data_IF_484861749818
#
_entry.id   IF_484861749818
#
_cell.length_a   1.000
_cell.length_b   1.000
_cell.length_c   1.000
_cell.angle_alpha   90.00
_cell.angle_beta   90.00
_cell.angle_gamma   90.00
#
_symmetry.space_group_name_H-M   'P 1'
#
loop_
_entity.id
_entity.type
_entity.pdbx_description
1 polymer ?
#
# COMPACT_ATOMS: atom_id res chain seq x y z
N UNK A 1 -13.80 -21.45 16.05
CA UNK A 1 -13.41 -19.67 15.62
C UNK A 1 -12.78 -18.76 16.76
N UNK A 2 -11.59 -18.26 16.49
CA UNK A 2 -10.96 -17.49 17.41
C UNK A 2 -11.70 -15.95 17.67
N UNK A 3 -11.18 -15.49 18.45
CA UNK A 3 -11.76 -14.44 18.72
C UNK A 3 -10.86 -13.17 17.33
N UNK A 4 -12.36 -12.84 16.69
CA UNK A 4 -11.71 -11.65 15.96
C UNK A 4 -12.18 -9.97 16.52
N UNK A 5 -11.24 -9.27 16.05
CA UNK A 5 -11.59 -7.83 16.76
C UNK A 5 -10.71 -7.15 15.54
N UNK A 6 -11.53 -5.70 15.48
CA UNK A 6 -10.66 -4.92 14.57
C UNK A 6 -9.86 -3.78 15.34
N UNK A 7 -8.73 -2.98 15.76
CA UNK A 7 -7.88 -1.94 16.32
C UNK A 7 -8.06 -0.92 15.20
N UNK A 8 -8.86 0.21 15.77
CA UNK A 8 -8.58 1.69 14.96
C UNK A 8 -7.85 2.15 16.13
N UNK A 9 -6.87 3.44 15.49
CA UNK A 9 -5.87 4.54 16.30
C UNK A 9 -6.63 5.62 15.60
N UNK A 10 -7.48 6.10 16.40
CA UNK A 10 -7.25 7.78 15.47
C UNK A 10 -8.59 7.51 14.68
N UNK A 11 -9.37 7.34 14.83
CA UNK A 11 -10.16 6.53 13.54
C UNK A 11 -10.78 7.72 12.66
N UNK A 12 -10.21 7.56 11.42
CA UNK A 12 -10.79 8.44 10.45
C UNK A 12 -12.44 7.48 9.63
N UNK A 13 -13.36 8.57 9.15
CA UNK A 13 -14.42 8.28 8.31
C UNK A 13 -14.19 7.14 7.54
N UNK A 14 -13.27 6.70 7.07
CA UNK A 14 -12.73 6.05 5.86
C UNK A 14 -12.54 4.43 6.37
N UNK A 15 -11.56 5.04 7.50
CA UNK A 15 -11.31 3.67 8.65
C UNK A 15 -12.82 3.16 9.41
N UNK A 16 -13.59 3.58 9.78
CA UNK A 16 -14.57 3.13 10.76
C UNK A 16 -15.95 2.69 9.09
N UNK A 17 -16.11 3.24 7.80
CA UNK A 17 -16.45 2.92 7.06
C UNK A 17 -16.07 1.25 6.35
N UNK A 18 -14.94 1.42 6.21
CA UNK A 18 -14.31 -0.10 5.77
C UNK A 18 -14.55 -0.96 7.03
N UNK A 19 -14.19 -1.02 8.46
CA UNK A 19 -14.67 -1.83 9.26
C UNK A 19 -16.04 -2.04 9.34
N UNK A 20 -16.61 -1.15 9.20
CA UNK A 20 -18.22 -1.41 9.14
C UNK A 20 -18.92 -2.36 7.81
N UNK A 21 -18.39 -1.78 6.97
CA UNK A 21 -18.10 -3.13 5.53
C UNK A 21 -18.13 -4.74 6.04
N UNK A 22 -17.27 -4.61 6.43
CA UNK A 22 -16.89 -5.95 6.70
C UNK A 22 -17.38 -6.59 8.37
N UNK A 23 -18.38 -6.22 8.83
CA UNK A 23 -19.01 -6.69 9.72
C UNK A 23 -18.68 -6.74 11.24
N UNK A 24 -17.63 -5.52 11.33
CA UNK A 24 -17.03 -5.06 12.58
C UNK A 24 -17.43 -3.83 13.41
N UNK A 25 -18.47 -3.73 13.75
CA UNK A 25 -19.28 -2.54 13.95
C UNK A 25 -18.31 -1.62 15.34
N UNK A 26 -18.09 -2.12 15.81
CA UNK A 26 -17.76 -2.11 17.30
C UNK A 26 -15.94 -2.04 17.55
N UNK A 27 -15.03 -1.71 16.32
CA UNK A 27 -14.26 -1.28 16.84
C UNK A 27 -13.46 -1.27 18.20
N UNK A 28 -12.09 -2.16 18.49
CA UNK A 28 -10.92 -1.33 19.49
C UNK A 28 -10.81 -0.29 19.18
N UNK A 29 -11.27 0.87 19.45
CA UNK A 29 -10.52 2.30 19.40
C UNK A 29 -9.39 2.58 20.12
N UNK A 30 -8.18 3.14 19.77
CA UNK A 30 -7.47 3.67 20.85
C UNK A 30 -6.93 4.80 20.42
N UNK A 31 -7.58 6.62 21.19
CA UNK A 31 -6.69 7.67 20.92
C UNK A 31 -6.12 8.09 21.69
N UNK A 32 -5.39 9.06 20.46
CA UNK A 32 -3.51 9.67 20.58
C UNK A 32 -3.50 10.98 20.81
N UNK A 33 -2.87 11.77 21.46
CA UNK A 33 -2.49 12.86 20.99
C UNK A 33 -1.04 13.38 20.73
N UNK A 34 -0.53 14.55 19.57
CA UNK A 34 0.28 14.92 19.57
C UNK A 34 1.06 15.85 20.74
N UNK A 35 1.93 15.69 21.71
CA UNK A 35 2.44 16.21 22.61
C UNK A 35 2.79 17.85 22.26
N UNK A 36 2.21 18.39 22.98
CA UNK A 36 2.12 20.21 22.82
C UNK A 36 3.66 20.57 22.69
N UNK A 37 4.43 19.82 23.50
CA UNK A 37 6.24 20.30 23.75
C UNK A 37 6.91 20.13 22.23
N UNK A 38 6.02 18.67 21.27
CA UNK A 38 6.96 18.64 20.26
C UNK A 38 6.02 19.58 19.27
N UNK A 39 5.01 20.09 19.05
CA UNK A 39 4.68 21.05 18.44
C UNK A 39 5.18 22.42 18.32
N UNK A 40 5.38 22.55 19.99
CA UNK A 40 6.64 23.89 19.92
C UNK A 40 7.89 23.90 19.64
N UNK A 41 8.60 22.61 19.61
CA UNK A 41 9.98 22.58 18.99
C UNK A 41 9.92 22.60 17.46
N UNK A 42 8.68 22.20 16.74
CA UNK A 42 8.75 22.75 15.14
C UNK A 42 8.22 23.63 15.03
N UNK A 43 7.57 24.39 16.30
CA UNK A 43 7.50 25.72 15.31
C UNK A 43 8.87 26.96 15.73
N UNK A 44 9.62 26.72 16.27
CA UNK A 44 10.98 26.74 16.66
C UNK A 44 11.97 26.66 15.87
N UNK A 45 11.26 25.87 14.53
CA UNK A 45 12.51 25.00 13.38
C UNK A 45 13.22 24.22 13.76
N UNK A 46 13.34 23.57 15.03
CA UNK A 46 13.73 22.19 15.05
C UNK A 46 14.03 21.01 14.21
N UNK A 47 14.31 20.07 13.35
CA UNK A 47 14.11 18.70 12.75
C UNK A 47 12.47 18.32 12.93
N UNK A 48 11.67 18.17 12.18
CA UNK A 48 10.95 17.23 12.10
C UNK A 48 11.11 16.26 11.29
N UNK A 49 11.66 15.20 11.68
CA UNK A 49 11.90 13.93 10.85
C UNK A 49 10.50 13.10 10.64
N UNK A 50 10.52 11.79 10.29
CA UNK A 50 9.57 10.67 9.82
C UNK A 50 9.28 10.30 10.97
N UNK A 51 8.02 10.03 11.69
CA UNK A 51 7.58 9.44 12.59
C UNK A 51 7.77 7.99 12.05
N UNK A 52 8.26 6.64 12.37
CA UNK A 52 8.19 5.15 12.54
C UNK A 52 6.21 4.95 12.60
N UNK A 53 5.17 4.96 12.24
CA UNK A 53 4.19 4.94 12.74
C UNK A 53 3.50 3.20 12.60
N UNK A 54 3.96 2.69 11.66
CA UNK A 54 3.71 0.98 11.80
C UNK A 54 4.42 0.49 12.80
N UNK A 55 5.67 0.64 13.25
CA UNK A 55 6.33 0.43 14.42
C UNK A 55 5.57 1.01 15.57
N UNK A 56 4.97 1.74 15.94
CA UNK A 56 4.09 1.89 16.80
C UNK A 56 2.95 1.50 17.05
N UNK A 57 2.21 0.94 15.66
CA UNK A 57 1.24 0.32 15.71
C UNK A 57 1.36 -1.12 16.11
N UNK A 58 2.49 -1.56 15.77
CA UNK A 58 2.98 -3.09 16.50
C UNK A 58 2.90 -2.85 17.53
N UNK A 59 3.74 -2.22 18.38
CA UNK A 59 3.66 -2.57 19.96
C UNK A 59 2.24 -1.84 20.48
N UNK A 60 1.20 -1.11 19.78
CA UNK A 60 0.37 -0.55 20.52
C UNK A 60 -0.58 -1.99 20.16
N UNK A 61 -0.69 -2.53 18.87
CA UNK A 61 -1.53 -3.98 18.80
C UNK A 61 -0.70 -5.12 19.47
N UNK A 62 0.19 -5.43 20.20
CA UNK A 62 0.94 -6.50 20.72
C UNK A 62 0.09 -6.09 22.28
N UNK A 63 0.35 -4.94 22.87
CA UNK A 63 -0.01 -4.49 24.14
C UNK A 63 -2.10 -5.00 24.14
N UNK A 64 -2.85 -3.84 23.02
CA UNK A 64 -4.17 -4.81 23.35
C UNK A 64 -4.34 -5.89 22.89
N UNK A 65 -3.78 -6.57 22.12
CA UNK A 65 -3.98 -7.78 21.54
C UNK A 65 -3.91 -8.76 22.88
N UNK A 66 -2.53 -8.67 23.77
CA UNK A 66 -2.46 -8.88 24.82
C UNK A 66 -3.68 -8.75 25.98
N UNK A 67 -4.10 -8.02 26.35
CA UNK A 67 -5.06 -7.37 27.04
C UNK A 67 -6.64 -8.05 26.66
N UNK A 68 -6.72 -8.35 25.02
CA UNK A 68 -8.15 -8.69 24.31
C UNK A 68 -7.94 -10.41 24.47
N UNK A 69 -6.40 -10.93 24.46
CA UNK A 69 -6.41 -12.60 24.82
C UNK A 69 -6.84 -13.07 22.93
N UNK A 70 -6.06 -11.99 22.18
CA UNK A 70 -5.52 -12.33 20.95
C UNK A 70 -4.06 -13.17 20.79
N UNK A 71 -4.22 -14.12 19.67
CA UNK A 71 -3.09 -14.68 19.76
C UNK A 71 -2.39 -14.07 18.65
N UNK A 72 -3.10 -13.63 17.69
CA UNK A 72 -2.78 -12.64 16.32
C UNK A 72 -3.13 -11.65 15.97
N UNK A 73 -2.00 -10.79 15.68
CA UNK A 73 -2.06 -9.31 15.64
C UNK A 73 -1.75 -9.45 14.20
N UNK A 74 -2.33 -9.16 12.82
CA UNK A 74 -2.57 -8.89 11.98
C UNK A 74 -2.14 -7.49 10.74
N UNK A 75 -1.47 -7.46 10.17
CA UNK A 75 -1.51 -6.29 9.65
C UNK A 75 -1.43 -6.70 8.22
N UNK A 76 -1.50 -5.20 7.31
CA UNK A 76 -1.79 -5.48 5.95
C UNK A 76 0.32 -4.86 5.07
N UNK A 77 1.29 -5.14 5.91
CA UNK A 77 2.22 -4.44 4.62
C UNK A 77 2.59 -5.74 3.79
N UNK A 78 2.60 -5.27 2.83
CA UNK A 78 3.04 -5.92 1.50
C UNK A 78 4.51 -6.31 0.89
N UNK A 79 4.88 -7.29 0.28
CA UNK A 79 6.22 -7.19 -0.31
C UNK A 79 7.15 -6.29 -0.69
N UNK A 80 6.46 -5.02 -1.26
CA UNK A 80 6.27 -3.96 -1.77
C UNK A 80 7.61 -2.68 -0.88
N UNK A 81 7.05 -3.39 0.30
CA UNK A 81 7.55 -1.92 1.39
C UNK A 81 8.84 -2.42 2.21
N UNK A 82 9.79 -3.39 1.36
CA UNK A 82 10.71 -3.68 1.41
C UNK A 82 11.99 -2.89 0.47
N UNK A 83 11.41 -2.19 -0.66
CA UNK A 83 12.21 -1.29 -1.58
C UNK A 83 12.49 -0.33 -0.95
N UNK A 84 13.60 0.18 -0.88
CA UNK A 84 14.63 1.43 -0.58
C UNK A 84 14.01 2.69 -1.11
N UNK A 85 14.33 4.16 -0.80
CA UNK A 85 14.25 5.57 -1.52
C UNK A 85 15.26 5.72 -2.09
N UNK A 86 16.63 5.80 -1.20
CA UNK A 86 17.82 6.11 -1.34
C UNK A 86 18.73 5.79 -0.71
N UNK A 87 19.90 5.69 -1.48
CA UNK A 87 21.08 5.55 -0.34
C UNK A 87 21.68 7.01 -0.39
N UNK A 88 21.96 6.95 1.22
CA UNK A 88 22.60 7.67 2.05
C UNK A 88 23.80 7.96 3.35
N UNK A 89 24.88 7.82 2.93
CA UNK A 89 26.19 7.81 3.76
C UNK A 89 26.21 6.11 3.63
N UNK A 90 26.14 5.30 2.04
CA UNK A 90 26.08 4.23 2.31
C UNK A 90 25.02 3.03 2.86
N UNK A 91 24.17 3.71 3.63
CA UNK A 91 22.97 3.28 3.74
C UNK A 91 21.68 3.29 3.00
N UNK A 92 21.04 2.38 3.09
CA UNK A 92 19.78 2.47 2.44
C UNK A 92 18.61 3.18 3.64
N UNK A 93 17.98 4.32 3.17
CA UNK A 93 16.71 4.87 3.83
C UNK A 93 15.70 4.47 2.92
N UNK A 94 14.61 3.79 3.88
CA UNK A 94 13.46 3.06 3.19
C UNK A 94 12.14 3.95 4.59
N UNK A 95 11.61 4.88 3.82
CA UNK A 95 10.81 5.14 4.30
C UNK A 95 9.18 4.61 5.08
N UNK A 96 9.28 3.21 4.44
CA UNK A 96 9.09 1.93 4.92
C UNK A 96 9.19 0.94 5.78
N UNK A 97 10.30 1.32 6.37
CA UNK A 97 11.35 0.38 7.34
C UNK A 97 10.34 -0.04 7.95
N UNK A 98 9.75 0.28 8.49
CA UNK A 98 8.62 0.07 9.87
C UNK A 98 7.72 -1.22 9.76
N UNK A 99 7.66 -1.43 7.63
CA UNK A 99 6.65 -1.98 6.76
C UNK A 99 7.35 -3.50 6.67
N UNK A 100 8.73 -3.07 6.82
CA UNK A 100 9.73 -4.48 5.53
C UNK A 100 9.93 -5.94 6.61
N UNK A 101 10.11 -6.55 6.17
CA UNK A 101 10.00 -8.00 6.52
C UNK A 101 11.33 -7.93 7.66
N UNK A 102 12.44 -6.96 7.11
CA UNK A 102 13.23 -7.08 8.25
C UNK A 102 12.86 -6.50 9.48
N UNK A 103 11.87 -5.60 9.69
CA UNK A 103 11.26 -5.29 10.99
C UNK A 103 10.51 -6.02 11.18
N UNK A 104 9.47 -6.78 10.44
CA UNK A 104 8.65 -7.79 11.09
C UNK A 104 9.24 -8.92 11.63
N UNK A 105 10.22 -8.93 11.57
CA UNK A 105 11.27 -10.35 11.80
C UNK A 105 11.53 -9.57 13.30
N UNK A 106 12.48 -8.68 12.89
CA UNK A 106 12.85 -7.89 14.43
C UNK A 106 11.72 -8.01 15.37
N UNK A 107 11.10 -7.27 14.81
CA UNK A 107 9.79 -6.87 16.17
C UNK A 107 9.37 -8.52 16.58
N UNK A 108 8.78 -9.33 16.36
CA UNK A 108 8.66 -11.05 16.66
C UNK A 108 9.39 -11.10 17.34
N UNK A 109 11.05 -11.13 16.89
CA UNK A 109 12.13 -11.64 17.92
C UNK A 109 12.33 -10.92 19.17
N UNK A 110 11.94 -9.43 19.06
CA UNK A 110 12.13 -8.24 20.24
C UNK A 110 10.78 -8.91 21.30
N UNK A 111 9.39 -8.77 20.27
CA UNK A 111 8.11 -9.13 21.45
C UNK A 111 8.02 -10.62 22.16
N UNK A 112 8.62 -11.58 21.30
CA UNK A 112 8.39 -12.96 22.32
C UNK A 112 9.34 -12.95 23.34
N UNK A 113 11.13 -12.22 23.00
CA UNK A 113 11.72 -11.95 24.16
C UNK A 113 11.21 -10.97 25.63
N UNK A 114 11.01 -9.97 24.98
CA UNK A 114 10.70 -8.84 26.18
C UNK A 114 9.43 -8.31 26.64
N UNK A 115 8.39 -8.70 25.76
CA UNK A 115 7.12 -8.35 26.00
C UNK A 115 5.79 -9.64 26.22
N UNK A 116 5.73 -10.63 25.09
CA UNK A 116 4.48 -11.56 24.97
C UNK A 116 4.89 -12.57 23.91
N UNK A 117 5.50 -13.98 24.82
CA UNK A 117 5.21 -15.31 23.76
C UNK A 117 3.67 -15.31 22.90
N UNK A 118 2.84 -15.13 23.95
CA UNK A 118 1.59 -15.45 23.35
C UNK A 118 0.61 -14.72 22.23
N UNK A 119 1.60 -13.88 22.12
CA UNK A 119 0.84 -12.97 19.77
C UNK A 119 2.21 -13.17 19.29
N UNK A 120 1.55 -13.90 18.49
CA UNK A 120 1.95 -13.35 17.03
C UNK A 120 2.04 -11.73 16.46
N UNK A 121 2.99 -11.76 15.65
CA UNK A 121 2.55 -10.37 14.50
C UNK A 121 2.85 -10.60 13.60
N UNK A 122 2.76 -10.79 12.12
CA UNK A 122 2.90 -10.86 10.99
C UNK A 122 1.98 -9.75 10.24
N UNK A 123 2.40 -10.00 9.06
CA UNK A 123 1.99 -8.81 7.97
C UNK A 123 0.67 -9.96 6.69
N UNK A 124 -0.72 -10.23 6.76
CA UNK A 124 -1.35 -10.69 5.97
C UNK A 124 -1.05 -10.72 4.34
N UNK A 125 -0.54 -10.21 4.04
CA UNK A 125 -0.02 -9.03 2.54
C UNK A 125 1.48 -9.43 1.72
N UNK A 126 2.05 -9.87 3.20
CA UNK A 126 3.57 -10.22 2.81
C UNK A 126 4.01 -10.47 1.39
N UNK A 127 3.53 -11.83 1.08
CA UNK A 127 3.57 -12.87 0.42
C UNK A 127 3.68 -11.66 -1.07
N UNK A 128 2.69 -10.60 -1.12
CA UNK A 128 2.03 -10.34 -2.31
C UNK A 128 2.78 -8.76 -2.69
N UNK A 129 2.70 -8.52 -4.03
CA UNK A 129 3.19 -7.00 -4.51
C UNK A 129 2.06 -6.36 -4.56
N UNK A 130 2.27 -4.80 -3.91
CA UNK A 130 1.03 -4.04 -3.85
C UNK A 130 0.15 -3.85 -5.37
N UNK A 131 0.67 -4.14 -6.51
CA UNK A 131 0.07 -4.51 -7.83
C UNK A 131 -1.07 -6.10 -7.41
N UNK A 132 -0.71 -6.69 -7.17
CA UNK A 132 -1.59 -7.82 -7.08
C UNK A 132 -2.45 -7.86 -5.80
N UNK A 133 -2.18 -6.77 -5.06
CA UNK A 133 -2.90 -6.27 -4.18
C UNK A 133 -3.99 -5.44 -4.17
N UNK A 134 -3.30 -4.50 -5.34
CA UNK A 134 -4.53 -3.74 -5.77
C UNK A 134 -5.68 -4.43 -6.95
N UNK A 135 -5.15 -5.66 -7.54
CA UNK A 135 -6.41 -6.38 -8.56
C UNK A 135 -7.23 -6.92 -7.68
N UNK A 136 -6.65 -7.69 -6.22
CA UNK A 136 -7.39 -7.90 -5.11
C UNK A 136 -8.47 -7.36 -5.44
N UNK A 137 -7.73 -6.05 -4.31
CA UNK A 137 -8.77 -5.19 -4.21
C UNK A 137 -10.30 -4.46 -5.29
N UNK A 138 -9.67 -4.74 -6.50
CA UNK A 138 -10.71 -4.18 -7.59
C UNK A 138 -12.09 -5.29 -7.54
N UNK A 139 -11.70 -6.73 -7.16
CA UNK A 139 -12.76 -7.34 -6.41
C UNK A 139 -13.30 -7.11 -5.72
N UNK A 140 -13.30 -6.51 -4.44
CA UNK A 140 -13.84 -5.89 -3.24
C UNK A 140 -15.30 -4.69 -3.38
N UNK A 141 -16.05 -4.62 -4.33
CA UNK A 141 -17.04 -3.17 -4.79
C UNK A 141 -17.60 -2.64 -3.68
N UNK A 142 -17.62 -3.25 -2.27
CA UNK A 142 -17.84 -3.25 -1.18
C UNK A 142 -16.69 -2.16 -0.81
N UNK A 143 -15.63 -1.63 -0.65
CA UNK A 143 -14.78 -0.99 -0.25
C UNK A 143 -14.20 0.25 -1.82
N UNK A 144 -15.00 0.06 -2.61
CA UNK A 144 -14.32 1.06 -3.58
C UNK A 144 -14.60 2.76 -2.89
N UNK A 145 -15.51 2.92 -2.50
CA UNK A 145 -15.98 3.73 -1.98
C UNK A 145 -15.27 4.64 -0.33
N UNK A 146 -14.98 3.35 0.68
CA UNK A 146 -14.81 3.59 1.81
C UNK A 146 -13.45 3.95 2.53
N UNK A 147 -12.60 3.98 1.17
CA UNK A 147 -11.13 4.14 0.76
C UNK A 147 -10.78 4.91 1.16
N UNK A 148 -9.51 5.65 1.98
CA UNK A 148 -8.63 6.90 0.92
C UNK A 148 -7.53 6.61 1.54
N UNK A 149 -6.72 6.76 0.61
CA UNK A 149 -5.26 7.16 1.02
C UNK A 149 -4.25 8.25 0.37
N UNK A 150 -5.17 10.05 0.32
CA UNK A 150 -4.59 10.63 -0.01
C UNK A 150 -4.12 11.52 1.12
N UNK A 151 -2.39 11.81 1.33
CA UNK A 151 -1.90 12.50 2.19
C UNK A 151 -2.47 13.86 2.10
N UNK A 152 -2.76 14.54 1.52
CA UNK A 152 -3.19 16.34 0.85
C UNK A 152 -4.43 16.00 1.75
N UNK A 153 -5.63 15.09 1.15
CA UNK A 153 -7.02 15.51 1.08
C UNK A 153 -8.06 14.41 2.19
N UNK A 154 -6.75 13.47 2.40
CA UNK A 154 -7.73 12.22 3.41
C UNK A 154 -8.39 13.11 4.65
N UNK A 155 -8.05 13.69 5.52
CA UNK A 155 -8.65 14.62 6.75
C UNK A 155 -9.95 14.90 5.86
N UNK A 156 -10.46 16.00 4.74
CA UNK A 156 -11.37 15.90 4.19
C UNK A 156 -12.02 15.33 3.10
N UNK A 157 -11.64 13.45 3.32
CA UNK A 157 -12.08 12.51 2.50
C UNK A 157 -12.17 12.75 1.10
N UNK A 158 -11.40 13.44 0.55
CA UNK A 158 -11.08 13.69 -0.99
C UNK A 158 -9.77 13.39 -1.58
N UNK A 159 -9.62 13.12 -2.80
CA UNK A 159 -8.23 12.63 -3.33
C UNK A 159 -8.08 14.29 -4.36
N UNK A 160 -7.03 14.21 -3.99
CA UNK A 160 -6.64 15.69 -4.19
C UNK A 160 -5.85 15.33 -5.98
N UNK A 161 -5.42 13.93 -6.19
CA UNK A 161 -5.46 13.63 -7.39
C UNK A 161 -3.88 13.89 -8.29
N UNK A 162 -3.13 14.95 -7.22
CA UNK A 162 -2.00 14.89 -7.78
C UNK A 162 -0.95 14.80 -6.68
N UNK A 163 -1.01 14.37 -5.78
CA UNK A 163 0.05 13.52 -4.67
C UNK A 163 0.70 12.66 -4.71
N UNK A 164 2.01 12.01 -4.78
CA UNK A 164 2.37 10.49 -5.59
C UNK A 164 1.86 9.62 -5.02
N UNK A 165 0.57 9.91 -3.76
CA UNK A 165 -0.54 8.37 -3.07
C UNK A 165 -1.62 8.50 -3.96
N UNK A 166 -1.63 9.40 -4.26
CA UNK A 166 -2.95 9.17 -5.26
C UNK A 166 -2.52 8.76 -6.84
N UNK A 167 -1.63 9.59 -7.39
CA UNK A 167 -1.37 9.19 -8.62
C UNK A 167 -1.02 7.66 -8.38
N UNK A 168 -0.09 7.00 -7.46
CA UNK A 168 0.23 5.75 -7.55
C UNK A 168 -0.94 4.54 -6.95
N UNK A 169 -1.64 4.67 -6.31
CA UNK A 169 -3.39 4.22 -6.52
C UNK A 169 -3.96 4.49 -7.26
N UNK A 170 -3.87 5.44 -8.39
CA UNK A 170 -4.51 5.32 -9.64
C UNK A 170 -4.39 4.71 -10.74
N UNK A 171 -3.06 4.31 -11.32
CA UNK A 171 -2.28 4.18 -11.90
C UNK A 171 -2.08 2.16 -11.64
N UNK A 172 -2.26 1.84 -9.94
CA UNK A 172 -2.21 0.59 -9.57
C UNK A 172 -3.36 -0.03 -9.56
N UNK A 173 -4.68 0.53 -10.09
CA UNK A 173 -6.12 -0.11 -10.19
C UNK A 173 -6.80 0.11 -11.31
N UNK A 174 -6.10 1.14 -12.21
CA UNK A 174 -6.30 1.40 -13.69
C UNK A 174 -6.33 0.09 -14.42
N UNK A 175 -5.88 -0.97 -14.16
CA UNK A 175 -5.96 -1.79 -15.29
C UNK A 175 -6.90 -2.95 -14.70
N UNK A 176 -7.40 -2.82 -13.62
CA UNK A 176 -8.22 -3.84 -13.06
C UNK A 176 -10.05 -3.46 -12.67
N UNK A 177 -10.10 -1.69 -13.13
CA UNK A 177 -11.17 -1.28 -12.87
C UNK A 177 -11.84 -1.02 -14.11
N UNK A 178 -13.28 -1.11 -14.71
CA UNK A 178 -13.63 -0.10 -15.76
C UNK A 178 -13.51 1.54 -15.35
N UNK A 179 -13.34 1.96 -16.87
CA UNK A 179 -13.46 3.51 -17.07
C UNK A 179 -14.66 4.17 -16.11
N UNK A 180 -15.74 3.65 -16.23
CA UNK A 180 -16.95 3.82 -15.24
C UNK A 180 -16.16 4.29 -13.66
N UNK A 181 -15.97 3.00 -12.88
CA UNK A 181 -15.60 2.99 -11.86
C UNK A 181 -14.47 3.78 -11.79
N UNK A 182 -13.71 3.49 -12.46
CA UNK A 182 -12.37 4.64 -12.29
C UNK A 182 -12.31 6.32 -12.12
N UNK A 183 -13.89 6.29 -12.68
CA UNK A 183 -14.21 7.89 -13.00
C UNK A 183 -15.40 8.13 -11.46
N UNK A 184 -15.74 7.24 -11.49
CA UNK A 184 -16.53 7.65 -9.94
C UNK A 184 -15.92 7.77 -8.80
N UNK A 185 -14.42 6.40 -8.73
CA UNK A 185 -13.60 6.94 -7.59
C UNK A 185 -13.13 8.55 -7.58
N UNK A 186 -12.10 8.55 -8.51
CA UNK A 186 -11.57 9.69 -8.62
C UNK A 186 -12.00 10.32 -9.62
N UNK A 187 -13.10 10.54 -10.14
CA UNK A 187 -13.63 11.66 -10.70
C UNK A 187 -13.65 11.83 -11.95
N UNK A 188 -12.14 11.73 -12.20
CA UNK A 188 -11.77 11.68 -14.02
C UNK A 188 -10.40 11.00 -14.12
N UNK A 189 -9.94 10.81 -15.67
CA UNK A 189 -8.81 9.99 -15.63
C UNK A 189 -7.55 10.86 -15.50
N UNK A 190 -6.92 10.34 -14.91
CA UNK A 190 -5.48 11.16 -14.04
C UNK A 190 -4.32 11.12 -15.40
N UNK A 191 -4.63 10.42 -16.31
CA UNK A 191 -3.54 10.18 -17.75
C UNK A 191 -3.62 10.98 -18.34
N UNK A 192 -5.11 12.26 -18.29
CA UNK A 192 -5.61 12.95 -19.29
C UNK A 192 -4.69 14.53 -18.45
N UNK A 193 -4.40 14.32 -17.17
CA UNK A 193 -3.54 15.44 -16.43
C UNK A 193 -2.38 16.15 -16.82
N UNK A 194 -1.69 16.66 -17.56
CA UNK A 194 0.12 17.30 -17.60
C UNK A 194 0.55 17.22 -16.64
N UNK A 195 -0.48 17.39 -15.33
CA UNK A 195 0.32 17.63 -13.77
C UNK A 195 1.20 16.17 -13.43
N UNK A 196 0.19 15.56 -13.41
CA UNK A 196 0.58 14.62 -12.67
C UNK A 196 1.69 13.81 -13.89
N UNK A 197 2.64 13.63 -14.95
CA UNK A 197 3.38 13.55 -15.51
C UNK A 197 4.68 13.14 -14.64
N UNK A 198 5.22 14.15 -14.31
CA UNK A 198 6.36 14.23 -13.20
C UNK A 198 6.25 13.27 -12.07
N UNK A 199 5.16 12.98 -11.56
CA UNK A 199 5.04 12.14 -10.49
C UNK A 199 4.85 10.74 -11.24
N UNK A 200 4.62 10.75 -11.94
CA UNK A 200 4.53 9.03 -12.91
C UNK A 200 5.89 9.15 -13.16
N UNK A 201 6.79 9.92 -13.82
CA UNK A 201 8.04 9.81 -14.22
C UNK A 201 8.92 9.43 -12.95
N UNK A 202 8.68 9.80 -11.95
CA UNK A 202 9.09 9.37 -10.50
C UNK A 202 8.79 8.08 -9.89
N UNK A 203 7.72 7.45 -9.83
CA UNK A 203 7.32 6.29 -9.52
C UNK A 203 8.02 5.09 -10.64
N UNK A 204 8.00 6.03 -11.53
CA UNK A 204 8.76 4.41 -12.38
C UNK A 204 10.42 4.90 -12.28
N UNK A 205 11.11 5.38 -11.79
CA UNK A 205 12.05 5.49 -11.48
C UNK A 205 13.28 6.68 -12.94
N UNK A 206 12.22 7.39 -13.49
CA UNK A 206 12.82 7.90 -14.91
C UNK A 206 13.49 9.44 -14.11
N UNK A 207 12.70 9.62 -12.60
CA UNK A 207 13.26 11.00 -11.87
C UNK A 207 13.74 10.20 -10.47
N UNK A 208 14.94 10.57 -9.94
CA UNK A 208 15.18 10.27 -8.56
C UNK A 208 15.04 11.61 -7.87
N UNK A 209 14.98 11.34 -6.32
CA UNK A 209 14.80 10.08 -5.81
C UNK A 209 12.88 9.65 -6.06
N UNK A 210 12.83 8.22 -5.91
CA UNK A 210 11.76 7.92 -5.49
C UNK A 210 10.77 8.37 -4.62
N UNK A 211 9.44 8.83 -4.97
CA UNK A 211 8.79 9.77 -3.83
C UNK A 211 8.99 9.19 -2.59
N UNK A 212 9.01 10.18 -1.07
CA UNK A 212 9.30 9.28 0.44
C UNK A 212 7.45 8.79 1.02
N UNK A 213 7.40 8.51 -0.21
CA UNK A 213 5.61 7.72 0.13
C UNK A 213 5.20 6.29 -0.11
N UNK A 214 4.26 5.93 0.70
CA UNK A 214 3.83 4.62 1.42
C UNK A 214 3.10 4.12 -0.03
N UNK A 215 4.17 3.55 -0.73
CA UNK A 215 4.14 3.43 -2.60
C UNK A 215 4.73 1.97 -3.15
N UNK A 216 4.15 1.27 -4.02
CA UNK A 216 4.86 0.04 -4.46
C UNK A 216 6.03 0.46 -4.98
N UNK A 217 6.87 -0.27 -5.68
CA UNK A 217 8.16 -0.45 -6.01
C UNK A 217 8.28 0.25 -7.58
N UNK A 218 9.62 0.54 -8.01
CA UNK A 218 9.24 1.16 -9.59
C UNK A 218 8.63 0.18 -10.14
N UNK A 219 9.29 -1.00 -10.32
CA UNK A 219 8.57 -1.92 -11.21
C UNK A 219 7.52 -2.56 -11.24
N UNK A 220 6.63 -2.40 -10.20
CA UNK A 220 4.98 -1.57 -10.25
C UNK A 220 4.91 -1.21 -10.89
N UNK A 221 5.26 0.25 -10.50
CA UNK A 221 5.23 1.32 -11.34
C UNK A 221 5.48 1.32 -12.79
N UNK A 222 5.97 0.83 -13.37
CA UNK A 222 6.26 0.66 -14.71
C UNK A 222 5.15 -0.52 -15.08
N UNK A 223 5.07 -1.74 -14.74
CA UNK A 223 4.31 -2.73 -14.98
C UNK A 223 2.80 -2.29 -14.66
N UNK A 224 2.54 -1.56 -14.09
CA UNK A 224 1.22 -0.38 -14.23
C UNK A 224 1.01 0.24 -15.42
N UNK A 225 1.68 1.27 -15.68
CA UNK A 225 1.74 2.23 -17.26
C UNK A 225 2.21 0.89 -18.33
N UNK A 226 2.77 -0.45 -18.36
CA UNK A 226 2.42 -1.07 -19.11
C UNK A 226 0.93 -1.64 -19.54
N UNK A 227 0.27 -2.05 -18.18
CA UNK A 227 -1.14 -2.66 -18.11
C UNK A 227 -1.82 -1.33 -18.86
N UNK A 228 -1.74 -0.10 -18.49
CA UNK A 228 -2.71 0.79 -18.91
C UNK A 228 -2.68 0.98 -19.95
N UNK A 229 -1.42 1.24 -20.89
CA UNK A 229 -1.20 0.88 -22.57
C UNK A 229 -2.08 0.34 -22.69
N UNK A 230 -2.43 -1.54 -22.70
CA UNK A 230 -2.93 -2.60 -23.08
C UNK A 230 -4.47 -2.23 -22.54
N UNK A 231 -4.58 -2.05 -21.34
CA UNK A 231 -6.23 -1.53 -21.03
C UNK A 231 -6.87 -0.61 -22.49
N UNK A 232 -5.71 0.55 -22.61
CA UNK A 232 -6.52 1.72 -23.46
C UNK A 232 -6.81 0.91 -24.79
N UNK A 233 -5.84 -0.02 -25.51
CA UNK A 233 -5.78 -0.41 -26.90
C UNK A 233 -6.93 -1.65 -26.70
N UNK A 234 -7.29 -2.43 -25.60
CA UNK A 234 -8.32 -3.55 -24.95
C UNK A 234 -9.94 -2.41 -25.70
N UNK A 235 -9.88 -1.65 -25.17
CA UNK A 235 -10.95 -0.53 -25.12
C UNK A 235 -11.41 0.11 -26.48
N UNK A 236 -10.21 -0.23 -27.55
CA UNK A 236 -10.32 0.64 -28.50
C UNK A 236 -10.22 2.07 -27.85
N UNK A 237 -9.68 2.74 -27.49
CA UNK A 237 -9.83 3.82 -26.87
C UNK A 237 -8.27 4.31 -27.00
N UNK A 238 -8.52 6.07 -27.48
CA UNK A 238 -6.98 6.41 -27.96
C UNK A 238 -5.90 6.62 -26.45
N UNK A 239 -4.69 6.44 -27.05
CA UNK A 239 -3.91 6.38 -25.40
C UNK A 239 -3.73 7.75 -25.36
N UNK A 240 -3.66 7.94 -24.05
CA UNK A 240 -2.78 9.16 -23.59
C UNK A 240 -1.45 9.72 -24.33
N UNK A 241 -0.97 10.64 -24.87
CA UNK A 241 0.66 11.08 -24.99
C UNK A 241 1.38 10.63 -24.25
N UNK A 242 1.42 10.96 -22.88
CA UNK A 242 1.91 10.81 -22.17
C UNK A 242 2.21 8.62 -21.77
N UNK A 243 1.61 8.55 -21.45
CA UNK A 243 1.32 6.92 -22.21
C UNK A 243 2.41 6.64 -23.38
N UNK A 244 1.97 7.02 -24.36
CA UNK A 244 3.09 6.49 -25.40
C UNK A 244 4.13 7.13 -24.93
N UNK A 245 4.78 8.25 -24.67
CA UNK A 245 6.05 9.00 -24.19
C UNK A 245 6.48 8.02 -23.06
N UNK A 246 5.65 7.57 -22.19
CA UNK A 246 6.29 6.68 -21.56
C UNK A 246 6.80 5.31 -21.97
N UNK A 247 5.87 4.76 -22.43
CA UNK A 247 5.56 3.60 -22.92
C UNK A 247 6.86 3.06 -24.23
N UNK A 248 7.36 4.43 -25.38
CA UNK A 248 8.83 4.06 -25.08
C UNK A 248 9.91 4.71 -24.29
N UNK A 249 10.30 5.40 -23.51
CA UNK A 249 11.14 5.86 -22.85
C UNK A 249 11.73 4.23 -22.01
N UNK A 250 10.37 3.32 -21.63
CA UNK A 250 10.69 2.38 -20.91
C UNK A 250 10.93 1.24 -21.64
N UNK A 251 10.57 0.93 -23.09
CA UNK A 251 10.92 0.10 -24.18
C UNK A 251 9.66 -0.54 -23.55
N UNK A 252 8.47 -0.50 -23.11
CA UNK A 252 7.10 -0.96 -22.88
C UNK A 252 6.51 -1.47 -24.81
N UNK A 253 6.92 -1.13 -25.65
CA UNK A 253 6.57 -1.68 -27.46
C UNK A 253 7.09 -3.31 -27.08
N UNK A 254 8.11 -3.40 -26.39
CA UNK A 254 8.52 -5.11 -26.61
C UNK A 254 7.74 -5.95 -25.65
N UNK A 255 6.83 -6.89 -26.52
CA UNK A 255 5.75 -7.43 -25.78
C UNK A 255 5.98 -8.93 -24.68
N UNK A 256 7.38 -8.73 -24.76
CA UNK A 256 8.28 -9.76 -24.11
C UNK A 256 8.68 -8.84 -23.12
N UNK A 257 9.44 -7.90 -23.06
CA UNK A 257 9.80 -7.17 -21.85
C UNK A 257 8.57 -7.15 -21.10
N UNK A 258 7.36 -6.69 -21.10
CA UNK A 258 5.88 -6.47 -20.23
C UNK A 258 5.64 -7.93 -19.51
N UNK A 259 6.17 -8.89 -20.78
CA UNK A 259 5.29 -10.12 -20.49
C UNK A 259 6.34 -10.84 -19.19
N UNK A 260 8.01 -10.66 -19.03
CA UNK A 260 8.76 -11.04 -18.26
C UNK A 260 8.47 -10.33 -16.97
N UNK A 261 8.16 -8.98 -17.09
CA UNK A 261 7.66 -7.95 -15.75
C UNK A 261 6.36 -8.83 -15.29
N UNK A 262 5.29 -9.13 -15.95
CA UNK A 262 4.39 -10.02 -15.50
C UNK A 262 4.50 -11.09 -14.62
N UNK A 263 5.47 -11.79 -15.25
CA UNK A 263 5.77 -13.24 -14.42
C UNK A 263 6.82 -12.93 -13.41
N UNK A 264 7.81 -11.82 -13.31
CA UNK A 264 8.27 -11.75 -12.38
C UNK A 264 7.68 -10.91 -10.92
N UNK A 265 6.31 -9.95 -11.21
CA UNK A 265 5.56 -9.46 -10.14
C UNK A 265 4.40 -9.89 -10.11
N UNK A 266 3.31 -10.20 -11.00
CA UNK A 266 2.33 -10.81 -10.84
C UNK A 266 2.09 -12.03 -10.61
N UNK A 267 2.61 -12.96 -10.93
CA UNK A 267 2.94 -14.35 -10.32
C UNK A 267 3.61 -15.04 -9.35
N UNK A 268 4.51 -13.68 -8.99
CA UNK A 268 5.73 -14.62 -7.94
C UNK A 268 4.64 -14.17 -6.25
N UNK A 269 5.38 -15.53 -5.81
CA UNK A 269 4.59 -15.08 -4.03
C UNK A 269 6.16 -15.03 -3.49
N UNK A 270 5.96 -13.94 -2.98
CA UNK A 270 7.27 -14.02 -1.79
C UNK A 270 7.28 -14.76 -0.15
N UNK A 271 8.18 -15.86 -0.77
CA UNK A 271 8.58 -16.85 0.51
C UNK A 271 8.56 -16.38 1.36
N UNK A 272 9.20 -14.92 2.00
CA UNK A 272 9.75 -14.19 3.23
C UNK A 272 8.57 -13.50 4.15
N UNK A 273 7.70 -14.57 4.18
CA UNK A 273 6.90 -13.98 5.40
C UNK A 273 6.75 -15.22 6.59
N UNK A 274 5.79 -14.62 7.49
CA UNK A 274 5.36 -15.06 8.60
C UNK A 274 3.87 -15.68 8.92
N UNK A 275 3.34 -15.69 7.67
CA UNK A 275 1.83 -16.31 7.56
C UNK A 275 1.90 -17.44 8.39
N UNK A 276 1.08 -17.48 9.13
CA UNK A 276 0.54 -19.60 9.30
C UNK A 276 0.04 -20.04 8.14
N UNK A 277 0.10 -21.38 7.90
CA UNK A 277 -0.10 -21.68 7.47
C UNK A 277 -2.02 -22.33 6.48
N UNK A 278 -2.62 -21.70 7.83
CA UNK A 278 -4.32 -21.12 7.40
C UNK A 278 -4.19 -20.32 6.76
N UNK A 279 -3.58 -19.11 7.15
CA UNK A 279 -3.70 -17.87 6.14
C UNK A 279 -2.92 -17.31 4.64
N UNK A 280 -2.23 -18.85 4.49
CA UNK A 280 -1.49 -19.00 3.14
C UNK A 280 -2.57 -19.52 2.65
N UNK A 281 -3.75 -20.47 2.97
CA UNK A 281 -3.98 -21.62 2.27
C UNK A 281 -4.99 -20.23 1.69
N UNK A 282 -5.47 -19.13 2.36
CA UNK A 282 -6.41 -18.40 2.02
C UNK A 282 -6.41 -17.21 1.43
N UNK A 283 -5.05 -17.05 1.21
CA UNK A 283 -4.62 -15.70 0.57
C UNK A 283 -4.32 -16.41 -0.94
N UNK A 284 -4.05 -18.00 -1.50
CA UNK A 284 -3.46 -18.62 -2.52
C UNK A 284 -4.73 -18.92 -3.03
N UNK A 285 -6.04 -19.07 -2.45
CA UNK A 285 -7.05 -19.52 -3.04
C UNK A 285 -8.03 -18.34 -3.42
N UNK A 286 -7.47 -17.45 -2.43
CA UNK A 286 -8.25 -16.00 -2.89
C UNK A 286 -8.11 -15.53 -4.97
N UNK A 287 -6.15 -15.73 -4.64
CA UNK A 287 -5.57 -15.49 -6.09
C UNK A 287 -5.83 -16.33 -7.39
N UNK A 288 -6.13 -17.75 -6.59
CA UNK A 288 -6.89 -18.66 -7.94
C UNK A 288 -7.96 -18.62 -7.98
N UNK A 289 -9.34 -18.16 -7.05
CA UNK A 289 -10.48 -17.57 -7.91
C UNK A 289 -11.08 -16.57 -8.86
N UNK A 290 -9.53 -14.93 -8.18
CA UNK A 290 -9.64 -14.43 -9.12
C UNK A 290 -8.09 -14.52 -10.49
N UNK A 291 -8.23 -15.53 -10.64
CA UNK A 291 -6.81 -15.46 -11.77
C UNK A 291 -5.83 -14.84 -11.76
N UNK A 292 -5.11 -14.48 -10.49
CA UNK A 292 -4.25 -13.79 -9.92
C UNK A 292 -2.91 -14.56 -10.19
#
# INVERSE_FOLDING_TARGET
PGRKRCLILNPTRAALESVQIVGYPEPLVVERTIDQNLLKLNQLGYLNGHTPFSAYLAFLGAFVGTLHECKNIIVSNDHSTDEGNVLFHDLEINHQYSKSFRFEKLFREYSARYLTSQVQYFSFLRPLYEIQVSQLFASYPEHHFSFRSCNVGQKEDRWCGECAKCVFVYISLFPFLSPERMKEIFGKDYYLKPKIEPVIRALVGLKEPKPFECIGTKEESILAVALAIRRYKDLGGKIPSMLVSLGKELGLDDTKTVQLLEDKIKKRWNSEHFLPEEYVKLLKAALVKLKI
#
